data_IF_299567508948
#
_entry.id   IF_299567508948
#
_cell.length_a   1.000
_cell.length_b   1.000
_cell.length_c   1.000
_cell.angle_alpha   90.00
_cell.angle_beta   90.00
_cell.angle_gamma   90.00
#
_symmetry.space_group_name_H-M   'P 1'
#
loop_
_entity.id
_entity.type
_entity.pdbx_description
1 polymer ?
#
# COMPACT_ATOMS: atom_id res chain seq x y z
N UNK A 1 -18.09 -22.47 0.28
CA UNK A 1 -17.42 -21.10 1.05
C UNK A 1 -17.40 -19.94 0.15
N UNK A 2 -18.07 -19.13 0.35
CA UNK A 2 -18.26 -18.34 -0.46
C UNK A 2 -17.40 -16.81 0.18
N UNK A 3 -15.72 -16.56 -0.90
CA UNK A 3 -15.48 -15.77 0.00
C UNK A 3 -15.50 -14.45 -0.64
N UNK A 4 -15.35 -13.29 0.15
CA UNK A 4 -16.20 -11.75 0.00
C UNK A 4 -15.23 -11.67 -1.19
N UNK A 5 -15.65 -10.96 -1.94
CA UNK A 5 -15.72 -10.26 -3.70
C UNK A 5 -14.65 -9.40 -3.40
N UNK A 6 -13.70 -8.31 -4.08
CA UNK A 6 -12.65 -7.83 -3.50
C UNK A 6 -12.45 -7.03 -4.80
N UNK A 7 -12.43 -5.91 -5.24
CA UNK A 7 -11.88 -5.04 -6.83
C UNK A 7 -10.68 -5.15 -6.45
N UNK A 8 -9.67 -5.29 -7.29
CA UNK A 8 -8.04 -5.05 -7.41
C UNK A 8 -7.83 -4.00 -6.64
N UNK A 9 -6.76 -4.26 -6.51
CA UNK A 9 -5.90 -3.17 -5.40
C UNK A 9 -5.57 -1.36 -6.59
N UNK A 10 -5.60 -1.84 -7.54
CA UNK A 10 -5.89 -0.49 -8.17
C UNK A 10 -6.87 -0.06 -9.21
N UNK A 11 -8.13 -0.78 -8.62
CA UNK A 11 -9.22 -0.26 -8.74
C UNK A 11 -9.56 1.25 -9.22
N UNK A 12 -8.25 1.94 -8.36
CA UNK A 12 -8.26 4.01 -8.60
C UNK A 12 -7.74 4.17 -9.83
N UNK A 13 -6.71 3.50 -10.67
CA UNK A 13 -5.82 3.62 -11.82
C UNK A 13 -6.61 3.53 -13.20
N UNK A 14 -7.55 2.55 -12.77
CA UNK A 14 -8.99 2.65 -13.95
C UNK A 14 -9.97 3.77 -14.32
N UNK A 15 -10.07 4.21 -13.35
CA UNK A 15 -11.26 5.78 -12.99
C UNK A 15 -10.21 6.61 -14.12
N UNK A 16 -8.68 6.72 -14.19
CA UNK A 16 -8.60 7.48 -16.00
C UNK A 16 -8.73 6.94 -16.72
N UNK A 17 -8.94 5.63 -17.04
CA UNK A 17 -9.50 5.10 -18.37
C UNK A 17 -10.16 4.83 -18.75
N UNK A 18 -11.92 5.81 -17.80
CA UNK A 18 -13.10 5.64 -18.08
C UNK A 18 -13.50 6.05 -19.18
N UNK A 19 -14.15 5.21 -20.11
CA UNK A 19 -14.14 5.16 -21.36
C UNK A 19 -13.30 5.17 -21.98
N UNK A 20 -12.20 5.14 -22.28
CA UNK A 20 -11.44 5.24 -23.10
C UNK A 20 -11.34 3.20 -23.55
N UNK A 21 -11.42 3.10 -24.35
CA UNK A 21 -11.67 1.52 -25.14
C UNK A 21 -9.98 1.57 -25.65
N UNK A 22 -9.23 2.37 -26.35
CA UNK A 22 -7.76 2.33 -26.74
C UNK A 22 -6.81 3.27 -26.60
N UNK A 23 -5.84 3.04 -26.43
CA UNK A 23 -4.68 4.05 -25.84
C UNK A 23 -3.08 4.10 -26.66
N UNK A 24 -2.94 4.72 -27.49
CA UNK A 24 -1.28 4.21 -28.16
C UNK A 24 -0.43 5.04 -26.71
N UNK A 25 0.38 3.94 -26.92
CA UNK A 25 1.93 4.04 -26.22
C UNK A 25 2.99 4.76 -26.95
N UNK A 26 2.43 6.16 -27.04
CA UNK A 26 3.41 6.99 -28.29
C UNK A 26 4.41 7.95 -27.24
N UNK A 27 3.91 8.31 -26.44
CA UNK A 27 4.36 9.29 -25.00
C UNK A 27 5.06 8.93 -23.99
N UNK A 28 6.06 8.57 -23.20
CA UNK A 28 6.36 8.00 -21.98
C UNK A 28 5.54 8.34 -20.76
N UNK A 29 4.61 9.25 -20.68
CA UNK A 29 3.30 9.04 -19.90
C UNK A 29 2.40 8.32 -20.04
N UNK A 30 2.37 8.14 -21.07
CA UNK A 30 1.22 6.66 -21.47
C UNK A 30 1.46 5.59 -21.19
N UNK A 31 3.13 5.46 -21.59
CA UNK A 31 3.75 4.21 -20.98
C UNK A 31 3.53 3.91 -19.27
N UNK A 32 4.30 5.07 -18.87
CA UNK A 32 4.73 5.23 -17.35
C UNK A 32 2.92 4.64 -16.81
N UNK A 33 2.05 5.22 -17.30
CA UNK A 33 0.51 5.01 -16.78
C UNK A 33 0.38 3.72 -16.99
N UNK A 34 0.59 2.67 -17.53
CA UNK A 34 0.46 1.49 -17.91
C UNK A 34 1.28 0.81 -17.64
N UNK A 35 3.00 0.97 -16.85
CA UNK A 35 3.75 0.09 -16.41
C UNK A 35 3.26 0.52 -14.66
N UNK A 36 2.25 1.25 -14.58
CA UNK A 36 1.61 1.37 -13.15
C UNK A 36 0.63 0.32 -12.32
N UNK A 37 0.21 -0.15 -13.62
CA UNK A 37 -0.79 -1.38 -13.47
C UNK A 37 -0.02 -2.73 -12.66
N UNK A 38 -0.83 -3.20 -12.23
CA UNK A 38 -0.50 -4.53 -11.61
C UNK A 38 0.03 -5.88 -12.70
N UNK A 39 1.36 -6.13 -12.48
CA UNK A 39 1.95 -6.65 -13.41
C UNK A 39 1.78 -8.43 -13.81
N UNK A 40 0.71 -8.74 -13.27
CA UNK A 40 0.34 -10.29 -13.17
C UNK A 40 -0.21 -10.38 -14.51
N UNK A 41 0.54 -10.88 -15.17
CA UNK A 41 0.48 -11.43 -16.79
C UNK A 41 -1.12 -12.46 -17.33
N UNK A 42 -1.78 -13.04 -16.42
CA UNK A 42 -2.95 -13.75 -16.72
C UNK A 42 -3.99 -12.65 -16.72
N UNK A 43 -4.52 -11.34 -16.46
CA UNK A 43 -5.21 -10.60 -16.63
C UNK A 43 -4.81 -10.01 -18.39
N UNK A 44 -3.85 -10.15 -18.70
CA UNK A 44 -3.39 -9.11 -20.07
C UNK A 44 -3.45 -10.09 -21.56
N UNK A 45 -3.71 -9.62 -22.77
CA UNK A 45 -3.91 -10.73 -24.08
C UNK A 45 -2.62 -10.07 -24.77
N UNK A 46 -1.77 -10.81 -25.10
CA UNK A 46 -1.13 -10.14 -25.65
C UNK A 46 -0.60 -10.97 -27.45
N UNK A 47 -1.02 -9.93 -28.31
CA UNK A 47 0.20 -10.15 -29.79
C UNK A 47 1.39 -10.97 -29.29
N UNK A 48 0.93 -12.40 -30.26
CA UNK A 48 2.40 -13.13 -29.97
C UNK A 48 3.07 -12.82 -31.03
N UNK A 49 3.17 -12.32 -32.45
CA UNK A 49 3.40 -11.59 -33.28
C UNK A 49 4.61 -10.69 -32.26
N UNK A 50 4.49 -9.38 -31.64
CA UNK A 50 4.79 -8.53 -30.67
C UNK A 50 5.80 -9.16 -29.52
N UNK A 51 4.93 -10.63 -28.89
CA UNK A 51 6.16 -11.12 -28.09
C UNK A 51 7.59 -11.74 -28.97
N UNK A 52 7.15 -12.20 -30.30
CA UNK A 52 7.95 -13.46 -30.63
C UNK A 52 9.41 -11.91 -31.13
N UNK A 53 8.86 -11.19 -31.88
CA UNK A 53 9.87 -10.24 -32.52
C UNK A 53 11.00 -9.55 -31.83
N UNK A 54 9.92 -9.27 -30.63
CA UNK A 54 11.00 -8.67 -29.01
C UNK A 54 11.58 -9.19 -28.38
N UNK A 55 11.86 -10.89 -28.04
CA UNK A 55 11.73 -11.77 -27.76
C UNK A 55 11.65 -11.79 -26.42
N UNK A 56 10.57 -11.52 -26.40
CA UNK A 56 9.91 -11.27 -24.95
C UNK A 56 9.38 -12.44 -24.13
N UNK A 57 10.54 -12.95 -22.81
CA UNK A 57 10.41 -14.20 -22.07
C UNK A 57 10.51 -14.03 -20.38
N UNK A 58 9.81 -15.00 -19.90
CA UNK A 58 9.76 -14.78 -18.35
C UNK A 58 11.36 -14.81 -17.78
N UNK A 59 12.10 -14.09 -17.38
CA UNK A 59 13.23 -14.68 -16.86
C UNK A 59 13.16 -16.10 -16.23
N UNK A 60 14.28 -16.47 -16.21
CA UNK A 60 14.67 -18.22 -15.81
C UNK A 60 15.38 -17.88 -14.52
N UNK A 61 14.79 -17.99 -13.27
CA UNK A 61 15.57 -17.34 -11.62
C UNK A 61 14.64 -18.04 -10.47
N UNK A 62 15.83 -18.38 -9.84
CA UNK A 62 15.12 -19.68 -8.43
C UNK A 62 14.38 -18.86 -7.98
N UNK A 63 13.69 -17.73 -7.92
CA UNK A 63 12.82 -16.77 -7.14
C UNK A 63 11.84 -16.45 -8.29
N UNK A 64 10.68 -15.97 -7.19
CA UNK A 64 9.44 -15.56 -7.57
C UNK A 64 9.36 -14.30 -8.35
N UNK A 65 8.29 -13.74 -8.89
CA UNK A 65 7.90 -12.56 -9.42
C UNK A 65 8.34 -11.70 -10.86
N UNK A 66 8.62 -12.65 -11.50
CA UNK A 66 8.99 -12.74 -12.67
C UNK A 66 7.71 -12.04 -13.65
N UNK A 67 6.80 -12.32 -13.11
CA UNK A 67 5.86 -11.01 -14.03
C UNK A 67 5.90 -10.08 -14.11
N UNK A 68 6.87 -8.92 -13.03
CA UNK A 68 7.84 -7.76 -12.92
C UNK A 68 8.24 -7.53 -14.25
N UNK A 69 9.36 -7.74 -14.62
CA UNK A 69 10.18 -8.20 -15.82
C UNK A 69 9.46 -8.20 -16.72
N UNK A 70 8.45 -9.57 -16.93
CA UNK A 70 7.56 -9.69 -18.54
C UNK A 70 6.51 -8.00 -18.35
N UNK A 71 6.10 -8.10 -17.51
CA UNK A 71 5.37 -6.71 -17.84
C UNK A 71 5.99 -5.29 -17.84
N UNK A 72 6.67 -5.66 -17.92
CA UNK A 72 7.56 -4.19 -18.39
C UNK A 72 8.35 -3.90 -19.35
N UNK A 73 8.65 -5.41 -20.26
CA UNK A 73 9.25 -6.20 -21.21
C UNK A 73 8.07 -5.71 -22.36
N UNK A 74 6.93 -6.41 -22.06
CA UNK A 74 5.70 -6.30 -22.78
C UNK A 74 5.13 -4.65 -22.93
N UNK A 75 4.79 -4.08 -22.11
CA UNK A 75 4.84 -2.59 -22.11
C UNK A 75 5.27 -2.10 -22.82
N UNK A 76 6.89 -1.56 -22.42
CA UNK A 76 7.88 -0.91 -23.37
C UNK A 76 8.31 -1.50 -24.76
N UNK A 77 7.18 -3.09 -25.33
CA UNK A 77 7.38 -3.10 -26.09
C UNK A 77 6.02 -2.30 -26.98
N UNK A 78 4.94 -2.51 -26.48
CA UNK A 78 3.80 -2.03 -27.11
C UNK A 78 3.46 -0.85 -27.70
N UNK A 79 2.70 -0.74 -29.28
CA UNK A 79 2.80 0.26 -29.45
C UNK A 79 0.90 1.13 -28.72
N UNK A 80 0.61 -0.33 -28.79
CA UNK A 80 -0.80 0.00 -28.51
C UNK A 80 -1.55 -0.77 -27.24
N UNK A 81 -2.50 -0.53 -26.23
CA UNK A 81 -3.41 -1.40 -25.60
C UNK A 81 -4.62 -0.54 -25.61
N UNK A 82 -5.40 -2.24 -26.13
CA UNK A 82 -6.88 -2.16 -25.45
C UNK A 82 -7.67 -2.74 -24.32
N UNK A 83 -8.23 -1.35 -23.71
CA UNK A 83 -8.46 -1.25 -22.70
C UNK A 83 -10.08 -1.51 -21.74
N UNK A 84 -9.81 -3.20 -21.59
CA UNK A 84 -11.61 -3.64 -20.98
C UNK A 84 -11.64 -3.73 -19.39
N UNK A 85 -12.45 -2.51 -19.52
CA UNK A 85 -13.18 -2.37 -17.93
C UNK A 85 -13.94 -3.42 -17.43
N UNK A 86 -14.43 -4.57 -18.16
CA UNK A 86 -15.03 -5.58 -17.65
C UNK A 86 -14.49 -6.27 -16.77
N UNK A 87 -15.39 -6.92 -15.63
CA UNK A 87 -14.49 -7.87 -14.46
C UNK A 87 -14.85 -9.49 -15.81
N UNK A 88 -14.25 -10.22 -16.36
CA UNK A 88 -13.71 -11.07 -17.18
C UNK A 88 -13.41 -12.32 -16.22
N UNK A 89 -12.81 -12.28 -15.26
CA UNK A 89 -12.30 -13.41 -13.95
C UNK A 89 -11.88 -12.92 -12.94
N UNK A 90 -12.42 -13.71 -12.10
CA UNK A 90 -12.14 -14.05 -10.68
C UNK A 90 -11.02 -14.95 -10.23
N UNK A 91 -10.17 -14.10 -9.15
CA UNK A 91 -9.18 -15.00 -9.12
C UNK A 91 -8.80 -15.12 -6.97
N UNK A 92 -9.20 -16.35 -7.02
CA UNK A 92 -8.74 -16.68 -5.05
C UNK A 92 -7.36 -16.30 -4.44
N UNK A 93 -7.82 -15.46 -3.76
CA UNK A 93 -6.28 -14.88 -2.68
C UNK A 93 -6.80 -15.50 -1.69
N UNK A 94 -5.47 -15.75 -0.75
CA UNK A 94 -5.45 -16.24 0.91
C UNK A 94 -5.52 -17.73 0.95
N UNK A 95 -4.80 -18.70 0.17
CA UNK A 95 -5.33 -20.03 0.52
C UNK A 95 -4.01 -20.19 1.10
N UNK A 96 -3.98 -21.05 2.21
CA UNK A 96 -3.16 -21.98 2.73
C UNK A 96 -1.81 -22.60 1.74
N UNK A 97 -0.66 -21.88 1.70
CA UNK A 97 0.69 -21.98 0.62
C UNK A 97 0.48 -21.04 -0.52
N UNK A 98 -0.03 -19.96 -0.54
CA UNK A 98 0.21 -18.83 -1.32
C UNK A 98 1.43 -18.11 -1.14
N UNK A 99 2.13 -17.78 -2.28
CA UNK A 99 3.35 -17.36 -2.43
C UNK A 99 3.91 -15.75 -1.73
N UNK A 100 2.20 -15.32 -1.27
CA UNK A 100 2.29 -14.28 -1.16
C UNK A 100 1.93 -14.30 0.50
N UNK A 101 2.10 -15.44 1.49
CA UNK A 101 2.04 -15.38 2.37
C UNK A 101 3.10 -15.66 3.24
N UNK A 102 4.67 -15.55 2.11
CA UNK A 102 6.08 -15.77 2.95
C UNK A 102 6.12 -14.29 3.43
N UNK A 103 7.14 -14.43 4.74
CA UNK A 103 7.43 -13.86 5.65
C UNK A 103 9.16 -13.77 6.09
N UNK A 104 9.79 -13.85 4.83
CA UNK A 104 11.01 -13.97 5.08
C UNK A 104 12.00 -13.64 4.60
N UNK A 105 13.48 -13.58 4.71
CA UNK A 105 14.54 -13.02 3.78
C UNK A 105 14.78 -13.00 2.40
N UNK A 106 13.52 -14.23 1.82
CA UNK A 106 13.65 -13.93 0.32
C UNK A 106 12.43 -13.44 -0.17
N UNK A 107 11.65 -12.40 -0.09
CA UNK A 107 11.25 -11.29 -0.29
C UNK A 107 12.13 -10.45 -0.95
N UNK A 108 13.35 -10.67 -0.21
CA UNK A 108 14.46 -9.24 -0.99
C UNK A 108 14.87 -9.63 -2.25
N UNK A 109 14.99 -11.38 -2.46
CA UNK A 109 14.84 -11.57 -4.27
C UNK A 109 13.93 -10.55 -5.33
N UNK A 110 12.95 -9.92 -4.83
CA UNK A 110 11.98 -8.90 -5.56
C UNK A 110 12.95 -7.94 -6.46
N UNK A 111 14.00 -7.39 -5.42
CA UNK A 111 15.01 -6.64 -6.01
C UNK A 111 15.64 -7.28 -6.87
N UNK A 112 16.25 -7.97 -6.87
CA UNK A 112 17.11 -8.48 -8.54
C UNK A 112 16.08 -8.74 -9.20
N UNK A 113 14.77 -8.25 -9.41
CA UNK A 113 13.94 -8.02 -10.55
C UNK A 113 14.08 -6.79 -11.20
N UNK A 114 14.42 -5.84 -10.27
CA UNK A 114 15.31 -4.56 -10.80
C UNK A 114 16.50 -4.35 -11.79
N UNK A 115 17.12 -5.11 -10.94
CA UNK A 115 18.35 -5.78 -12.10
C UNK A 115 18.32 -5.63 -13.94
N UNK A 116 17.07 -7.12 -13.77
CA UNK A 116 16.72 -7.28 -14.41
C UNK A 116 16.28 -6.57 -15.83
N UNK A 117 15.23 -5.85 -14.88
CA UNK A 117 14.84 -4.82 -15.38
C UNK A 117 15.26 -3.75 -16.39
N UNK A 118 16.60 -3.14 -15.67
CA UNK A 118 17.47 -2.05 -15.77
C UNK A 118 18.07 -2.77 -16.85
N UNK A 119 19.04 -4.19 -16.97
CA UNK A 119 19.74 -4.36 -18.00
C UNK A 119 18.89 -4.52 -18.87
N UNK A 120 17.68 -4.74 -19.09
CA UNK A 120 16.56 -4.75 -20.27
C UNK A 120 16.79 -3.78 -21.00
N UNK A 121 16.53 -2.60 -20.00
CA UNK A 121 16.12 -1.13 -20.54
C UNK A 121 17.55 -0.57 -20.97
N UNK A 122 18.60 -0.86 -20.39
CA UNK A 122 19.96 -0.75 -21.24
C UNK A 122 20.07 -1.21 -22.04
N UNK A 123 19.81 -2.44 -22.25
CA UNK A 123 19.73 -2.91 -23.55
C UNK A 123 19.20 -2.47 -25.10
N UNK A 124 18.03 -1.57 -24.45
CA UNK A 124 17.08 -1.29 -25.60
C UNK A 124 17.39 0.64 -26.26
N UNK A 125 18.38 0.72 -25.30
CA UNK A 125 18.52 2.49 -24.98
C UNK A 125 17.07 3.23 -24.26
N UNK A 126 16.40 2.57 -23.39
CA UNK A 126 15.61 3.20 -22.71
C UNK A 126 15.63 3.09 -21.63
N UNK A 127 17.05 3.08 -20.78
CA UNK A 127 17.18 3.07 -19.60
C UNK A 127 17.09 5.07 -18.79
N UNK A 128 17.34 5.72 -19.90
CA UNK A 128 17.63 7.31 -19.17
C UNK A 128 16.05 7.56 -19.36
N UNK A 129 14.71 7.05 -19.90
CA UNK A 129 13.64 7.75 -20.14
C UNK A 129 13.10 7.02 -19.28
N UNK A 130 13.44 5.65 -18.60
CA UNK A 130 12.23 5.05 -17.44
C UNK A 130 13.10 4.93 -16.49
N UNK A 131 14.41 5.66 -16.16
CA UNK A 131 15.08 5.20 -14.92
C UNK A 131 14.11 5.59 -13.61
N UNK A 132 14.09 7.01 -13.72
CA UNK A 132 12.95 7.98 -12.60
C UNK A 132 11.93 6.57 -12.03
N UNK A 133 11.10 6.01 -13.24
CA UNK A 133 9.97 5.01 -13.10
C UNK A 133 10.03 3.73 -12.54
N UNK A 134 11.45 3.49 -12.53
CA UNK A 134 12.04 2.32 -12.09
C UNK A 134 12.61 1.95 -11.35
N UNK A 135 13.14 3.06 -10.61
CA UNK A 135 13.68 3.43 -9.18
C UNK A 135 12.36 3.39 -8.46
N UNK A 136 11.08 4.01 -9.05
CA UNK A 136 9.99 4.50 -8.45
C UNK A 136 8.96 3.46 -7.71
N UNK A 137 9.40 2.49 -8.97
CA UNK A 137 8.85 0.77 -8.98
C UNK A 137 9.49 0.19 -7.88
N UNK A 138 10.70 0.75 -7.39
CA UNK A 138 11.86 -0.42 -6.59
C UNK A 138 11.54 0.19 -5.37
N UNK A 139 11.06 1.32 -4.99
CA UNK A 139 10.81 2.08 -3.62
C UNK A 139 9.22 1.68 -3.86
N UNK A 140 8.57 1.52 -4.52
CA UNK A 140 7.03 0.90 -4.37
C UNK A 140 7.14 -1.04 -3.49
N UNK A 141 8.16 -1.79 -4.15
CA UNK A 141 8.12 -3.19 -3.72
C UNK A 141 8.60 -2.96 -2.24
N UNK A 142 9.71 -1.80 -1.90
CA UNK A 142 10.58 -1.68 -0.84
C UNK A 142 9.31 -0.99 0.03
N UNK A 143 8.18 -0.32 0.26
CA UNK A 143 6.81 0.08 0.89
C UNK A 143 5.74 -1.41 1.06
N UNK A 144 5.90 -2.15 0.39
CA UNK A 144 5.44 -3.34 0.15
C UNK A 144 6.11 -4.87 1.03
N UNK A 145 7.59 -4.60 0.31
CA UNK A 145 8.30 -5.93 1.76
C UNK A 145 8.53 -5.72 3.04
N UNK A 146 8.91 -4.24 3.12
CA UNK A 146 9.61 -3.68 4.38
C UNK A 146 8.23 -4.62 5.59
N UNK A 147 7.14 -4.02 5.37
CA UNK A 147 6.40 -4.68 6.41
C UNK A 147 5.73 -6.46 6.87
N UNK A 148 6.53 -7.00 5.91
CA UNK A 148 6.48 -8.08 6.13
C UNK A 148 7.90 -9.03 6.23
N UNK A 149 9.05 -8.62 6.47
CA UNK A 149 10.69 -8.68 6.54
C UNK A 149 10.33 -8.34 8.15
N UNK A 150 11.53 -9.88 8.83
CA UNK A 150 11.22 -10.04 9.98
C UNK A 150 12.89 -8.78 10.25
N UNK A 151 13.35 -8.62 11.76
CA UNK A 151 13.58 -7.24 12.02
C UNK A 151 15.20 -7.99 11.48
N UNK A 152 15.60 -9.33 12.16
CA UNK A 152 17.13 -9.83 11.67
C UNK A 152 17.80 -9.06 9.82
N UNK A 153 16.54 -9.22 9.17
CA UNK A 153 16.77 -9.05 7.63
C UNK A 153 17.16 -8.08 7.45
N UNK A 154 16.68 -6.84 8.53
CA UNK A 154 17.48 -5.26 8.36
C UNK A 154 18.88 -4.94 7.61
N UNK A 155 19.60 -5.61 7.91
CA UNK A 155 21.11 -5.33 7.18
C UNK A 155 20.92 -5.50 5.97
N UNK A 156 20.49 -6.90 5.68
CA UNK A 156 20.77 -7.26 4.30
C UNK A 156 19.60 -6.45 3.40
N UNK A 157 18.39 -5.93 3.88
CA UNK A 157 17.59 -5.05 3.07
C UNK A 157 18.40 -3.69 3.18
N UNK A 158 19.18 -3.39 3.84
CA UNK A 158 19.77 -1.74 3.68
C UNK A 158 20.69 -2.15 2.91
N UNK A 159 21.96 -3.37 2.65
CA UNK A 159 22.66 -3.49 1.25
C UNK A 159 21.92 -3.54 0.44
N UNK A 160 20.89 -4.65 -0.15
CA UNK A 160 19.62 -4.39 -1.20
C UNK A 160 19.72 -3.16 -1.72
N UNK A 161 18.95 -2.34 -1.22
CA UNK A 161 19.00 -1.17 -0.95
C UNK A 161 19.71 -0.31 -1.58
N UNK A 162 21.01 -0.08 -0.92
CA UNK A 162 22.59 0.71 -1.32
C UNK A 162 23.14 0.21 -2.63
N UNK A 163 22.74 -1.06 -2.83
CA UNK A 163 23.17 -1.30 -4.60
C UNK A 163 22.65 -0.71 -5.78
N UNK A 164 20.39 -0.41 -5.09
CA UNK A 164 20.08 0.40 -6.17
C UNK A 164 20.55 1.59 -5.99
N UNK A 165 20.34 2.38 -4.59
CA UNK A 165 20.12 3.87 -4.43
C UNK A 165 21.03 4.64 -4.70
N UNK A 166 22.47 3.93 -4.17
CA UNK A 166 23.55 4.90 -4.24
C UNK A 166 24.03 5.35 -5.87
N UNK A 167 24.16 4.18 -7.05
CA UNK A 167 24.52 4.47 -7.87
C UNK A 167 23.88 5.88 -8.44
N UNK A 168 22.38 5.92 -8.13
CA UNK A 168 21.61 6.98 -8.66
C UNK A 168 21.76 8.35 -8.93
N UNK A 169 21.77 9.18 -9.50
CA UNK A 169 22.28 10.48 -9.96
C UNK A 169 21.35 11.17 -8.91
N UNK A 170 21.37 12.48 -8.62
CA UNK A 170 20.71 13.10 -7.28
C UNK A 170 19.17 13.61 -8.18
N UNK A 171 19.04 14.38 -9.14
CA UNK A 171 17.89 14.36 -9.88
C UNK A 171 16.63 13.23 -9.88
N UNK A 172 17.36 12.25 -10.81
CA UNK A 172 16.74 11.06 -10.89
C UNK A 172 16.08 10.39 -9.81
N UNK A 173 17.27 10.27 -8.00
CA UNK A 173 16.89 9.89 -6.81
C UNK A 173 15.58 11.17 -6.24
N UNK A 174 15.21 12.64 -6.57
CA UNK A 174 14.72 13.80 -6.34
C UNK A 174 13.36 13.15 -6.95
N UNK A 175 13.69 12.88 -7.87
CA UNK A 175 12.56 12.62 -8.92
C UNK A 175 11.49 11.21 -8.19
N UNK A 176 12.32 10.20 -8.16
CA UNK A 176 11.52 8.76 -8.19
C UNK A 176 10.91 8.89 -6.15
N UNK A 177 11.29 10.08 -5.46
CA UNK A 177 11.23 9.72 -3.99
C UNK A 177 9.96 11.26 -3.91
N UNK A 178 9.85 12.17 -4.57
CA UNK A 178 8.95 12.96 -4.59
C UNK A 178 7.71 12.41 -4.37
N UNK A 179 7.12 11.42 -5.34
CA UNK A 179 5.77 10.75 -5.21
C UNK A 179 5.23 10.04 -3.70
N UNK A 180 6.53 9.62 -2.68
CA UNK A 180 6.57 8.90 -1.84
C UNK A 180 6.62 9.75 -0.59
N UNK A 181 5.63 8.88 0.52
CA UNK A 181 5.48 9.27 1.76
C UNK A 181 7.03 9.37 2.31
N UNK A 182 7.00 11.07 2.87
CA UNK A 182 8.07 11.60 4.13
C UNK A 182 8.89 10.22 4.68
N UNK A 183 7.97 9.88 5.30
CA UNK A 183 8.42 8.57 6.12
C UNK A 183 9.32 7.76 5.33
N UNK A 184 9.00 7.35 4.47
CA UNK A 184 9.94 6.39 3.19
C UNK A 184 10.81 7.19 2.40
N UNK A 185 10.63 8.36 2.33
CA UNK A 185 12.30 9.26 1.98
C UNK A 185 13.12 9.54 2.83
N UNK A 186 12.25 9.91 4.31
CA UNK A 186 13.26 9.91 5.34
C UNK A 186 14.78 8.30 4.87
N UNK A 187 13.61 7.07 4.99
CA UNK A 187 13.97 6.09 5.50
C UNK A 187 15.39 5.90 4.38
N UNK A 188 14.51 6.18 2.73
CA UNK A 188 15.97 5.78 1.56
C UNK A 188 17.13 7.01 1.83
N UNK A 189 16.76 8.41 2.22
CA UNK A 189 17.81 9.33 2.82
C UNK A 189 19.36 8.76 3.98
N UNK A 190 18.79 7.65 4.53
CA UNK A 190 19.98 6.66 5.66
C UNK A 190 20.37 5.99 4.28
N UNK A 191 20.15 5.39 3.28
CA UNK A 191 20.51 4.49 2.40
C UNK A 191 21.50 5.35 1.84
N UNK A 192 20.66 6.37 0.99
CA UNK A 192 22.02 7.24 -0.23
C UNK A 192 22.83 8.09 0.92
N UNK A 193 22.65 8.21 2.19
CA UNK A 193 24.19 8.67 2.88
C UNK A 193 24.76 7.84 3.56
N UNK A 194 24.68 6.66 3.56
CA UNK A 194 25.52 5.79 3.74
C UNK A 194 25.20 5.36 5.45
N UNK A 195 23.95 5.73 5.94
CA UNK A 195 23.86 5.77 7.19
C UNK A 195 22.98 4.68 7.97
N UNK A 196 23.74 3.28 7.96
CA UNK A 196 22.96 2.08 8.13
C UNK A 196 22.28 2.08 9.87
N UNK A 197 23.30 2.55 10.56
CA UNK A 197 22.69 2.62 12.21
C UNK A 197 21.57 3.64 12.29
N UNK A 198 20.81 4.48 11.61
CA UNK A 198 20.16 5.33 11.47
C UNK A 198 18.94 4.79 10.75
N UNK A 199 19.07 4.10 9.51
CA UNK A 199 18.14 3.02 8.84
C UNK A 199 17.37 2.00 9.67
N UNK A 200 18.94 1.28 10.09
CA UNK A 200 17.96 0.28 10.97
C UNK A 200 17.19 0.70 12.18
N UNK A 201 18.04 1.84 12.86
CA UNK A 201 17.08 2.55 13.90
C UNK A 201 15.64 2.42 13.67
N UNK A 202 15.38 3.37 12.52
CA UNK A 202 14.22 3.35 11.93
C UNK A 202 13.60 2.06 11.04
N UNK A 203 13.73 1.64 10.50
CA UNK A 203 13.44 0.19 10.54
C UNK A 203 12.97 -0.70 11.57
N UNK A 204 13.25 -1.08 12.53
CA UNK A 204 13.17 -1.65 13.65
C UNK A 204 12.30 -0.42 14.32
N UNK A 205 12.04 0.39 14.12
CA UNK A 205 10.66 1.14 15.04
C UNK A 205 9.60 0.60 14.57
N UNK A 206 9.18 -0.09 13.57
CA UNK A 206 8.34 -1.03 12.89
C UNK A 206 7.95 -2.17 14.15
N UNK A 207 8.93 -2.52 14.61
CA UNK A 207 9.07 -3.87 15.48
C UNK A 207 8.50 -3.77 17.35
N UNK A 208 9.09 -2.76 17.61
CA UNK A 208 8.95 -2.42 18.86
C UNK A 208 7.51 -1.49 19.12
N UNK A 209 6.75 -1.52 18.50
CA UNK A 209 5.33 -1.55 18.66
C UNK A 209 4.50 -2.90 18.82
N UNK A 210 4.92 -4.23 18.27
CA UNK A 210 4.62 -5.54 18.46
C UNK A 210 5.02 -5.74 19.55
N UNK A 211 6.47 -5.92 20.19
CA UNK A 211 7.00 -6.19 21.56
C UNK A 211 6.39 -5.61 22.39
N UNK A 212 5.37 -4.47 22.64
CA UNK A 212 4.72 -4.34 23.91
C UNK A 212 3.36 -5.10 24.27
N UNK A 213 3.30 -5.84 23.14
CA UNK A 213 1.85 -6.39 23.51
C UNK A 213 1.76 -8.04 23.96
N UNK A 214 3.21 -8.08 24.47
CA UNK A 214 3.62 -9.48 24.81
C UNK A 214 3.28 -9.38 26.65
N UNK A 215 2.97 -8.77 26.87
CA UNK A 215 3.09 -8.64 28.49
C UNK A 215 2.09 -7.88 28.97
N UNK A 216 0.60 -8.27 29.78
CA UNK A 216 -0.49 -7.88 30.29
C UNK A 216 -1.06 -7.23 29.27
N UNK A 217 -2.36 -7.34 29.33
CA UNK A 217 -3.63 -6.44 28.80
C UNK A 217 -3.91 -5.16 30.00
N UNK A 218 -4.33 -3.89 29.00
CA UNK A 218 -5.26 -2.86 29.19
C UNK A 218 -4.47 -1.64 29.00
N UNK A 219 -4.36 -0.96 28.04
CA UNK A 219 -3.68 0.81 28.53
C UNK A 219 -2.77 1.15 27.24
N UNK A 220 -2.57 1.07 26.18
CA UNK A 220 -2.73 2.47 25.73
C UNK A 220 -3.53 3.36 24.86
N UNK A 221 -5.27 3.22 25.02
CA UNK A 221 -5.64 3.58 23.87
C UNK A 221 -5.92 5.21 24.42
N UNK A 222 -6.25 5.51 25.45
CA UNK A 222 -6.18 6.98 25.83
C UNK A 222 -4.97 8.36 25.52
N UNK A 223 -3.95 7.65 25.54
CA UNK A 223 -3.46 9.00 24.86
C UNK A 223 -3.72 9.15 23.61
N UNK A 224 -4.27 8.43 22.64
CA UNK A 224 -4.83 9.29 21.18
C UNK A 224 -5.70 9.90 20.59
N UNK A 225 -6.73 9.66 22.33
CA UNK A 225 -7.93 10.49 22.05
C UNK A 225 -7.54 12.24 22.11
N UNK A 226 -6.70 12.24 22.98
CA UNK A 226 -5.80 13.82 23.52
C UNK A 226 -5.48 14.01 22.10
N UNK A 227 -4.67 13.40 21.34
CA UNK A 227 -3.83 13.69 20.11
C UNK A 227 -4.83 14.30 19.29
N UNK A 228 -6.22 13.50 18.92
CA UNK A 228 -7.15 14.17 17.98
C UNK A 228 -7.74 15.56 17.93
N UNK A 229 -7.71 15.72 19.57
CA UNK A 229 -8.90 16.76 19.78
C UNK A 229 -7.80 17.90 19.46
N UNK A 230 -6.52 17.71 19.91
CA UNK A 230 -5.22 18.82 19.72
C UNK A 230 -5.08 19.42 18.37
N UNK A 231 -5.02 18.10 17.50
CA UNK A 231 -4.27 18.42 16.11
C UNK A 231 -5.79 18.63 15.00
N UNK A 232 -7.41 18.47 15.90
CA UNK A 232 -8.06 18.74 14.92
C UNK A 232 -8.44 20.29 15.15
N UNK A 233 -8.02 21.05 16.38
CA UNK A 233 -8.38 22.34 17.15
C UNK A 233 -7.47 23.50 16.11
N UNK A 234 -6.18 22.85 15.85
CA UNK A 234 -5.06 23.48 14.85
C UNK A 234 -5.58 23.19 13.58
N UNK A 235 -5.79 22.19 13.24
CA UNK A 235 -6.59 22.16 11.76
C UNK A 235 -7.39 23.03 11.47
N UNK A 236 -8.20 22.94 11.97
CA UNK A 236 -9.48 23.98 12.34
C UNK A 236 -9.38 25.33 12.03
N UNK A 237 -7.86 26.44 13.03
CA UNK A 237 -7.71 27.11 12.95
C UNK A 237 -6.65 27.89 11.41
N UNK A 238 -6.12 26.58 11.03
CA UNK A 238 -5.40 27.51 10.12
C UNK A 238 -5.93 26.60 8.34
N UNK A 239 -6.76 25.78 8.28
CA UNK A 239 -7.12 25.32 6.96
C UNK A 239 -8.58 25.35 6.64
N UNK A 240 -9.67 25.78 7.96
CA UNK A 240 -10.83 25.32 7.23
C UNK A 240 -11.61 24.51 7.67
N UNK A 241 -12.83 24.52 7.58
CA UNK A 241 -13.73 23.09 8.42
C UNK A 241 -14.05 22.38 7.07
N UNK A 242 -14.17 22.52 6.18
CA UNK A 242 -14.35 21.83 4.75
C UNK A 242 -12.85 20.90 4.47
N UNK A 243 -11.98 21.44 4.47
CA UNK A 243 -10.74 19.87 4.29
C UNK A 243 -10.41 19.17 5.41
N UNK A 244 -10.79 19.60 6.81
CA UNK A 244 -11.24 19.14 7.88
C UNK A 244 -12.19 17.62 8.17
N UNK A 245 -13.27 17.93 7.84
CA UNK A 245 -14.56 17.39 7.17
C UNK A 245 -13.96 16.06 6.46
N UNK A 246 -13.54 16.62 5.15
CA UNK A 246 -13.39 15.49 4.32
C UNK A 246 -12.25 14.19 4.96
N UNK A 247 -11.29 14.84 5.43
CA UNK A 247 -10.53 13.87 6.13
C UNK A 247 -10.73 13.24 7.34
N UNK A 248 -11.57 13.22 8.41
CA UNK A 248 -12.37 12.92 9.23
C UNK A 248 -13.16 11.87 8.30
N UNK A 249 -14.08 12.54 7.92
CA UNK A 249 -14.66 11.36 6.72
C UNK A 249 -14.49 10.50 5.92
N UNK A 250 -12.96 10.52 5.54
CA UNK A 250 -12.38 9.79 4.70
C UNK A 250 -11.61 8.92 5.72
N UNK A 251 -11.51 9.17 7.19
CA UNK A 251 -10.38 8.31 7.68
C UNK A 251 -12.14 7.33 8.78
N UNK A 252 -12.85 8.00 9.03
CA UNK A 252 -14.51 7.05 9.16
C UNK A 252 -14.70 6.13 8.25
N UNK A 253 -14.90 6.61 6.78
CA UNK A 253 -15.37 5.42 5.84
C UNK A 253 -14.28 4.88 5.55
N UNK A 254 -13.08 4.26 6.48
CA UNK A 254 -11.98 3.40 5.53
C UNK A 254 -12.21 2.93 7.68
N UNK A 255 -12.79 3.01 8.10
CA UNK A 255 -13.24 2.10 9.66
C UNK A 255 -15.03 1.59 9.20
N UNK A 256 -15.75 2.17 8.98
CA UNK A 256 -16.92 1.70 8.93
C UNK A 256 -17.85 1.72 7.30
N UNK A 257 -18.15 0.73 6.68
CA UNK A 257 -18.96 0.58 5.31
C UNK A 257 -20.41 1.03 5.66
N UNK A 258 -21.09 1.38 6.32
CA UNK A 258 -22.11 1.74 6.87
C UNK A 258 -22.64 2.97 5.98
N UNK A 259 -21.76 3.81 6.76
CA UNK A 259 -21.80 5.21 6.70
C UNK A 259 -21.59 5.94 5.55
N UNK A 260 -21.01 5.26 4.35
CA UNK A 260 -21.18 5.60 2.63
C UNK A 260 -22.70 5.67 2.36
N UNK A 261 -23.84 4.81 2.70
CA UNK A 261 -24.96 4.76 2.22
C UNK A 261 -26.20 5.77 2.84
N UNK A 262 -25.83 6.40 3.62
CA UNK A 262 -26.46 7.48 3.82
C UNK A 262 -26.18 8.76 3.23
N UNK A 263 -25.08 9.11 3.29
CA UNK A 263 -24.41 10.50 2.39
C UNK A 263 -24.86 10.43 1.21
N UNK A 264 -25.00 9.91 0.14
CA UNK A 264 -25.49 9.77 -1.27
C UNK A 264 -26.64 9.51 -1.36
N UNK A 265 -27.52 10.02 -0.42
CA UNK A 265 -28.82 9.71 -0.92
C UNK A 265 -29.76 11.23 -1.22
N UNK A 266 -29.23 12.39 -0.84
CA UNK A 266 -29.53 14.16 -0.67
C UNK A 266 -28.32 15.07 -0.99
N UNK A 267 -28.49 15.12 -2.11
CA UNK A 267 -27.72 16.02 -3.09
C UNK A 267 -28.11 17.38 -2.79
N UNK A 268 -28.28 17.94 -1.43
CA UNK A 268 -28.80 19.72 -1.56
C UNK A 268 -27.34 19.98 -1.01
N UNK A 269 -27.15 21.67 -1.18
CA UNK A 269 -26.11 22.35 -0.67
C UNK A 269 -25.84 22.21 1.17
N UNK A 270 -25.18 21.79 1.32
CA UNK A 270 -25.08 21.21 2.96
C UNK A 270 -24.09 22.68 3.62
N UNK A 271 -25.16 23.12 4.05
CA UNK A 271 -24.50 24.38 5.30
C UNK A 271 -23.46 23.95 5.97
N UNK A 272 -22.16 24.64 6.67
CA UNK A 272 -21.74 25.00 7.59
C UNK A 272 -22.16 24.17 9.20
N UNK A 273 -23.84 24.70 8.82
CA UNK A 273 -24.25 24.62 10.94
C UNK A 273 -24.70 22.78 10.69
N UNK A 274 -25.33 22.76 9.07
CA UNK A 274 -25.86 21.19 9.05
C UNK A 274 -24.26 20.21 9.24
N UNK A 275 -23.62 20.67 8.67
CA UNK A 275 -22.07 19.39 9.01
C UNK A 275 -21.64 19.35 10.22
N UNK A 276 -21.39 20.89 11.55
CA UNK A 276 -21.87 21.04 12.66
C UNK A 276 -22.63 19.79 13.48
N UNK A 277 -23.92 19.90 12.86
CA UNK A 277 -25.02 19.00 14.06
C UNK A 277 -24.23 17.63 13.15
N UNK A 278 -24.14 17.32 12.11
CA UNK A 278 -23.76 15.80 11.67
C UNK A 278 -22.18 15.00 12.30
N UNK A 279 -22.25 16.07 12.66
CA UNK A 279 -20.31 15.57 13.61
C UNK A 279 -20.18 15.68 15.06
N UNK A 280 -21.35 16.13 15.53
CA UNK A 280 -21.69 16.07 16.77
C UNK A 280 -22.85 14.72 17.00
N UNK A 281 -23.56 14.41 15.97
CA UNK A 281 -24.26 13.15 15.80
C UNK A 281 -23.21 12.13 16.43
N UNK A 282 -22.29 12.19 15.01
CA UNK A 282 -21.20 11.10 15.13
C UNK A 282 -20.49 10.95 16.09
N UNK A 283 -19.98 11.73 16.73
CA UNK A 283 -19.37 11.94 17.99
C UNK A 283 -20.32 11.65 18.94
N UNK A 284 -21.36 11.76 19.40
CA UNK A 284 -22.50 11.14 20.20
C UNK A 284 -22.70 8.98 19.61
N UNK A 285 -22.66 9.24 18.81
CA UNK A 285 -23.07 7.77 18.26
C UNK A 285 -21.14 7.06 18.43
N UNK A 286 -20.39 7.56 18.26
CA UNK A 286 -18.95 6.67 18.55
C UNK A 286 -19.18 6.27 20.06
N UNK A 287 -19.26 7.56 20.48
CA UNK A 287 -19.00 7.38 22.24
C UNK A 287 -20.13 6.28 23.04
N UNK A 288 -21.21 6.70 22.30
CA UNK A 288 -22.34 5.38 22.78
C UNK A 288 -21.62 3.80 22.41
N UNK A 289 -21.42 3.59 20.90
CA UNK A 289 -20.48 2.45 20.62
C UNK A 289 -19.41 2.22 21.21
N UNK A 290 -18.58 2.79 21.35
CA UNK A 290 -17.84 2.59 22.41
C UNK A 290 -18.00 1.96 23.92
N UNK A 291 -19.16 2.87 24.66
CA UNK A 291 -19.74 2.08 25.79
C UNK A 291 -20.29 0.77 25.82
N UNK A 292 -21.08 0.59 24.90
CA UNK A 292 -21.46 -0.67 24.23
C UNK A 292 -20.62 -1.86 24.26
N UNK A 293 -19.39 -1.40 23.20
CA UNK A 293 -17.53 -2.43 23.30
C UNK A 293 -17.53 -2.35 24.86
N UNK A 294 -17.09 -1.48 25.78
CA UNK A 294 -16.75 -1.48 26.89
C UNK A 294 -17.53 -1.98 27.94
N UNK A 295 -18.75 -2.50 27.96
CA UNK A 295 -20.00 -3.17 28.95
C UNK A 295 -19.38 -4.60 28.80
N UNK A 296 -19.61 -4.93 26.76
CA UNK A 296 -18.92 -6.40 26.22
C UNK A 296 -17.83 -6.68 27.18
N UNK A 297 -17.32 -6.10 26.70
CA UNK A 297 -15.52 -6.56 27.53
C UNK A 297 -15.71 -6.31 28.87
N UNK A 298 -16.35 -6.31 29.53
CA UNK A 298 -16.52 -6.24 30.96
C UNK A 298 -17.29 -7.75 31.36
N UNK A 299 -18.19 -7.86 30.64
CA UNK A 299 -19.22 -9.07 30.42
C UNK A 299 -18.03 -10.10 30.39
N UNK A 300 -17.06 -10.31 29.39
CA UNK A 300 -16.28 -11.37 28.96
C UNK A 300 -15.71 -11.55 29.77
N UNK A 301 -15.03 -10.63 30.39
CA UNK A 301 -13.91 -10.75 31.61
C UNK A 301 -14.43 -11.67 33.13
N UNK A 302 -15.62 -10.85 33.24
CA UNK A 302 -16.47 -11.75 34.05
C UNK A 302 -17.04 -12.67 34.16
N UNK A 303 -17.59 -13.17 33.22
CA UNK A 303 -17.34 -14.77 32.88
C UNK A 303 -16.08 -15.53 32.52
N UNK A 304 -15.31 -15.14 31.82
CA UNK A 304 -13.51 -15.96 32.32
C UNK A 304 -13.03 -15.59 33.74
N UNK A 305 -13.54 -14.89 34.59
CA UNK A 305 -13.30 -14.92 35.68
C UNK A 305 -13.76 -15.85 36.57
N UNK A 306 -15.40 -16.02 36.14
CA UNK A 306 -15.71 -17.45 37.03
C UNK A 306 -15.91 -18.41 36.29
N UNK A 307 -15.31 -18.58 35.28
CA UNK A 307 -14.62 -20.02 34.14
C UNK A 307 -13.61 -20.44 35.39
N UNK A 308 -12.58 -19.47 35.63
CA UNK A 308 -11.22 -19.40 35.85
C UNK A 308 -11.54 -20.00 37.67
N UNK A 309 -12.90 -19.61 38.42
CA UNK A 309 -12.94 -19.95 39.95
C UNK A 309 -13.96 -21.29 40.01
N UNK A 310 -14.48 -21.92 39.21
CA UNK A 310 -15.42 -22.91 38.98
C UNK A 310 -14.15 -24.22 38.63
N UNK A 311 -13.11 -23.85 37.61
CA UNK A 311 -11.84 -25.11 37.56
C UNK A 311 -11.04 -25.12 38.55
N UNK A 312 -11.16 -24.16 39.57
CA UNK A 312 -10.31 -24.13 41.15
C UNK A 312 -11.18 -24.75 42.04
N UNK A 313 -12.35 -25.53 42.03
CA UNK A 313 -13.20 -26.08 42.97
C UNK A 313 -12.70 -27.80 43.31
N UNK A 314 -12.20 -28.47 43.76
CA UNK A 314 -12.00 -30.08 43.82
C UNK A 314 -13.54 -30.89 43.90
#
# INVERSE_FOLDING_TARGET
ELGAQMAPAEKHRWLRFRGTEHVELDSDEAIIEILRFIAVPWRKIYRREMIEANRIRFPVVDYFWEDNPFHWFSVCAASDIVMVPDVLCYHRVGRVGQTMATRDAGLLNMFGHYDTIRDWLEKRELLDRFQVTLLGWAISQFEWIQKRLPEEVGVQLYDTLARIIRPIDAETYGAAVKEKSGKTADILQFVRDADRPAFLTSFGKQFRNENTTGGGKLVPRLKRAGTLVKTGTNSLRTRGFRDTFSRVTQRLSRQNKVLERGLRAESGSVSEKHMLAYLTLLQRDIERKHLEQMERLKLIEDELRDLRKTQKTP
#
